data_IF_217880565930
#
_entry.id   IF_217880565930
#
_cell.length_a   1.000
_cell.length_b   1.000
_cell.length_c   1.000
_cell.angle_alpha   90.00
_cell.angle_beta   90.00
_cell.angle_gamma   90.00
#
_symmetry.space_group_name_H-M   'P 1'
#
loop_
_entity.id
_entity.type
_entity.pdbx_description
1 polymer ?
#
# COMPACT_ATOMS: atom_id res chain seq x y z
N UNK A 1 35.29 -11.27 68.34
CA UNK A 1 34.96 -9.87 68.61
C UNK A 1 35.21 -8.94 67.25
N UNK A 2 33.79 -9.24 66.46
CA UNK A 2 32.58 -7.91 67.03
C UNK A 2 33.00 -6.90 66.95
N UNK A 3 32.33 -5.83 65.83
CA UNK A 3 31.18 -6.45 65.42
C UNK A 3 30.78 -4.94 64.36
N UNK A 4 29.77 -4.92 63.58
CA UNK A 4 29.43 -4.56 62.41
C UNK A 4 29.37 -2.53 62.38
N UNK A 5 29.44 -2.07 61.15
CA UNK A 5 28.85 -1.21 60.57
C UNK A 5 29.31 -0.41 58.91
N UNK A 6 29.19 -0.68 57.79
CA UNK A 6 27.83 -0.20 57.50
C UNK A 6 27.88 1.01 56.46
N UNK A 7 27.69 1.35 54.95
CA UNK A 7 27.60 2.49 54.20
C UNK A 7 28.76 2.92 53.45
N UNK A 8 28.18 2.79 52.47
CA UNK A 8 27.01 3.36 51.09
C UNK A 8 27.37 2.14 49.62
N UNK A 9 26.85 1.23 49.11
CA UNK A 9 27.05 1.54 47.78
C UNK A 9 26.09 2.45 47.19
N UNK A 10 26.81 2.94 46.14
CA UNK A 10 25.92 3.72 45.17
C UNK A 10 25.54 2.89 44.19
N UNK A 11 24.63 3.02 44.12
CA UNK A 11 23.01 2.49 43.07
C UNK A 11 23.52 3.79 41.93
N UNK A 12 23.79 3.49 41.04
CA UNK A 12 23.94 3.99 40.12
C UNK A 12 22.59 3.33 39.19
N UNK A 13 21.07 4.43 39.32
CA UNK A 13 20.12 4.18 38.94
C UNK A 13 20.10 4.75 37.51
N UNK A 14 20.23 4.15 36.60
CA UNK A 14 20.04 3.82 34.91
C UNK A 14 18.76 4.39 34.93
N UNK A 15 18.78 5.53 34.80
CA UNK A 15 16.77 6.17 34.54
C UNK A 15 16.86 5.98 32.79
N UNK A 16 16.25 4.83 32.65
CA UNK A 16 15.94 4.62 31.07
C UNK A 16 14.85 5.51 31.04
N UNK A 17 15.54 6.79 30.30
CA UNK A 17 14.54 7.56 29.83
C UNK A 17 14.15 7.05 28.16
N UNK A 18 12.56 6.62 28.47
CA UNK A 18 11.77 6.20 27.09
C UNK A 18 11.64 7.37 26.85
N UNK A 19 12.01 7.62 25.50
CA UNK A 19 11.39 8.88 25.17
C UNK A 19 10.37 8.55 24.20
N UNK A 20 8.87 8.34 24.70
CA UNK A 20 7.65 8.44 23.93
C UNK A 20 8.29 9.92 23.43
N UNK A 21 8.10 9.51 21.78
CA UNK A 21 8.10 10.40 20.79
C UNK A 21 6.59 10.77 20.53
N UNK A 22 6.18 11.51 20.90
CA UNK A 22 4.76 11.95 21.13
C UNK A 22 4.53 12.69 19.77
N UNK A 23 3.82 11.47 18.55
CA UNK A 23 3.76 12.12 17.23
C UNK A 23 2.42 13.33 17.59
N UNK A 24 2.91 14.26 17.78
CA UNK A 24 2.23 15.82 17.53
C UNK A 24 1.80 15.72 16.46
N UNK A 25 0.74 15.60 15.87
CA UNK A 25 0.31 15.92 14.39
C UNK A 25 -0.25 17.31 14.48
N UNK A 26 0.49 18.06 13.67
CA UNK A 26 0.25 20.04 13.64
C UNK A 26 -1.51 19.89 13.67
N UNK A 27 -1.66 20.77 15.20
CA UNK A 27 -3.10 20.99 14.96
C UNK A 27 -3.89 21.51 13.78
N UNK A 28 -5.12 20.87 13.68
CA UNK A 28 -5.73 20.88 11.81
C UNK A 28 -5.41 20.14 11.27
N UNK A 29 -4.46 19.29 11.34
CA UNK A 29 -4.20 17.71 10.51
C UNK A 29 -5.10 16.43 10.57
N UNK A 30 -5.86 16.43 9.26
CA UNK A 30 -6.90 15.47 9.39
C UNK A 30 -6.38 14.20 8.67
N UNK A 31 -5.23 13.81 8.30
CA UNK A 31 -4.22 12.90 8.01
C UNK A 31 -4.78 11.55 9.01
N UNK A 32 -4.64 10.66 8.06
CA UNK A 32 -5.34 8.89 8.73
C UNK A 32 -6.76 9.16 9.77
N UNK A 33 -7.61 9.70 9.09
CA UNK A 33 -9.00 10.15 9.57
C UNK A 33 -9.60 10.08 7.85
N UNK A 34 -10.98 9.49 8.04
CA UNK A 34 -12.01 8.66 7.15
C UNK A 34 -12.46 10.52 6.93
N UNK A 35 -12.57 11.03 5.69
CA UNK A 35 -13.08 12.36 5.61
C UNK A 35 -14.16 12.02 4.08
N UNK A 36 -15.41 13.24 4.36
CA UNK A 36 -16.42 13.42 3.61
C UNK A 36 -16.01 14.00 2.23
N UNK A 37 -15.07 14.86 2.27
CA UNK A 37 -13.98 15.32 0.50
C UNK A 37 -14.18 14.09 -0.42
N UNK A 38 -14.47 13.99 -1.25
CA UNK A 38 -14.81 13.64 -2.46
C UNK A 38 -13.86 13.50 -3.06
N UNK A 39 -12.96 12.26 -3.44
CA UNK A 39 -11.88 12.39 -4.62
C UNK A 39 -11.45 13.50 -5.62
N UNK A 40 -10.79 14.28 -6.45
CA UNK A 40 -11.03 15.06 -7.37
C UNK A 40 -10.36 13.96 -9.17
N UNK A 41 -10.81 14.16 -9.91
CA UNK A 41 -11.05 13.60 -11.13
C UNK A 41 -9.86 14.57 -12.33
N UNK A 42 -9.14 14.65 -12.53
CA UNK A 42 -8.68 15.23 -13.89
C UNK A 42 -8.01 13.81 -15.16
N UNK A 43 -8.62 14.35 -15.94
CA UNK A 43 -8.43 13.16 -17.17
C UNK A 43 -7.72 13.99 -18.75
N UNK A 44 -6.59 13.42 -19.15
CA UNK A 44 -6.20 13.44 -20.82
C UNK A 44 -7.55 14.12 -21.14
N UNK A 45 -7.35 14.74 -22.65
CA UNK A 45 -8.38 15.01 -23.76
C UNK A 45 -8.66 13.84 -24.52
N UNK A 46 -8.36 12.54 -24.24
CA UNK A 46 -8.30 11.76 -25.13
C UNK A 46 -9.03 9.78 -24.42
N UNK A 47 -9.14 10.61 -23.11
CA UNK A 47 -9.94 9.87 -22.13
C UNK A 47 -11.25 9.76 -22.08
N UNK A 48 -11.72 8.59 -22.47
CA UNK A 48 -13.56 9.20 -22.64
C UNK A 48 -13.86 9.02 -21.54
N UNK A 49 -15.38 9.78 -21.29
CA UNK A 49 -16.12 9.68 -19.79
C UNK A 49 -16.58 8.16 -19.20
N UNK A 50 -16.54 7.43 -20.14
CA UNK A 50 -16.84 5.76 -19.10
C UNK A 50 -15.36 5.29 -18.79
N UNK A 51 -14.34 5.78 -19.03
CA UNK A 51 -13.42 5.38 -18.08
C UNK A 51 -13.53 6.16 -16.94
N UNK A 52 -13.88 7.62 -17.09
CA UNK A 52 -13.91 8.26 -15.84
C UNK A 52 -14.58 8.14 -14.97
N UNK A 53 -15.73 7.70 -15.25
CA UNK A 53 -16.75 7.08 -14.27
C UNK A 53 -16.78 5.66 -14.09
N UNK A 54 -15.77 4.99 -14.61
CA UNK A 54 -15.61 3.33 -14.33
C UNK A 54 -14.24 3.51 -13.18
N UNK A 55 -13.69 4.09 -13.47
CA UNK A 55 -12.51 4.59 -12.47
C UNK A 55 -13.30 5.51 -10.93
N UNK A 56 -14.21 6.27 -10.88
CA UNK A 56 -14.94 6.82 -10.05
C UNK A 56 -15.64 5.86 -9.44
N UNK A 57 -16.44 4.97 -10.18
CA UNK A 57 -17.31 3.82 -9.28
C UNK A 57 -16.16 2.98 -8.56
N UNK A 58 -15.44 2.37 -9.07
CA UNK A 58 -14.60 0.96 -8.14
C UNK A 58 -13.76 2.15 -6.95
N UNK A 59 -13.09 3.27 -7.28
CA UNK A 59 -12.77 4.01 -5.87
C UNK A 59 -14.16 4.28 -4.92
N UNK A 60 -15.31 4.71 -5.61
CA UNK A 60 -16.33 4.76 -4.10
C UNK A 60 -16.59 2.87 -3.89
N UNK A 61 -16.18 2.13 -4.04
CA UNK A 61 -16.67 1.06 -3.99
C UNK A 61 -15.09 0.59 -3.23
N UNK A 62 -13.79 0.86 -2.86
CA UNK A 62 -13.21 0.93 -2.37
C UNK A 62 -12.91 2.19 -1.09
N UNK A 63 -13.88 3.24 -1.20
CA UNK A 63 -13.44 4.11 -0.22
C UNK A 63 -14.90 3.47 0.87
N UNK A 64 -15.94 2.92 0.13
CA UNK A 64 -17.14 2.51 0.81
C UNK A 64 -16.57 1.03 1.88
N UNK A 65 -15.67 0.44 1.33
CA UNK A 65 -15.25 -0.63 2.01
C UNK A 65 -14.35 -0.52 3.16
N UNK A 66 -13.18 0.05 2.40
CA UNK A 66 -11.63 0.55 3.44
C UNK A 66 -11.81 2.07 4.21
N UNK A 67 -12.81 2.86 4.11
CA UNK A 67 -13.04 4.13 4.64
C UNK A 67 -12.18 5.02 3.51
N UNK A 68 -12.62 6.33 3.66
CA UNK A 68 -12.59 7.09 2.29
C UNK A 68 -11.35 8.24 2.79
N UNK A 69 -10.31 8.29 2.53
CA UNK A 69 -9.19 8.97 3.02
C UNK A 69 -8.64 9.65 1.60
N UNK A 70 -8.21 10.99 2.35
CA UNK A 70 -8.03 12.26 1.84
C UNK A 70 -7.41 13.19 1.80
N UNK A 71 -7.08 14.40 1.51
CA UNK A 71 -6.86 14.67 0.23
C UNK A 71 -6.43 13.51 -1.20
N UNK A 72 -7.46 13.10 -2.01
CA UNK A 72 -6.99 12.30 -2.99
C UNK A 72 -7.65 12.83 -4.29
N UNK A 73 -6.22 12.48 -5.00
CA UNK A 73 -6.54 13.26 -6.67
C UNK A 73 -6.26 11.72 -7.31
N UNK A 74 -7.02 11.59 -8.66
CA UNK A 74 -7.04 10.71 -9.59
C UNK A 74 -6.70 10.96 -10.95
N UNK A 75 -5.71 11.53 -11.32
CA UNK A 75 -4.78 11.67 -12.89
C UNK A 75 -5.32 10.48 -14.33
N UNK A 76 -6.32 10.11 -14.71
CA UNK A 76 -6.22 9.33 -15.56
C UNK A 76 -5.54 10.10 -17.51
N UNK A 77 -4.76 9.42 -17.27
CA UNK A 77 -3.71 9.06 -18.71
C UNK A 77 -4.74 8.11 -19.98
N UNK A 78 -4.78 8.78 -20.91
CA UNK A 78 -5.02 8.25 -22.41
C UNK A 78 -3.74 7.69 -22.89
N UNK A 79 -3.74 7.65 -23.73
CA UNK A 79 -2.77 6.97 -24.85
C UNK A 79 -1.93 7.68 -25.63
N UNK A 80 -2.44 8.98 -25.98
CA UNK A 80 -2.09 10.19 -26.95
C UNK A 80 -0.94 11.06 -25.88
N UNK A 81 0.19 10.79 -26.67
CA UNK A 81 1.82 11.88 -25.85
C UNK A 81 1.36 13.53 -25.53
N UNK A 82 0.51 13.88 -26.08
CA UNK A 82 0.64 15.10 -26.77
C UNK A 82 -0.75 15.63 -25.51
N UNK A 83 -2.10 15.13 -26.02
CA UNK A 83 -2.93 15.10 -24.65
C UNK A 83 -2.41 15.04 -22.92
N UNK A 84 -1.50 13.97 -23.04
CA UNK A 84 -0.64 13.50 -21.69
C UNK A 84 0.28 14.66 -21.29
N UNK A 85 0.85 15.21 -22.25
CA UNK A 85 1.93 16.36 -21.84
C UNK A 85 0.45 17.81 -21.33
N UNK A 86 -0.12 17.85 -22.18
CA UNK A 86 -1.04 18.69 -21.64
C UNK A 86 -1.62 18.49 -20.31
N UNK A 87 -2.22 17.59 -20.11
CA UNK A 87 -2.52 16.81 -18.47
C UNK A 87 -1.33 17.32 -17.54
N UNK A 88 0.31 17.35 -17.86
CA UNK A 88 0.94 17.22 -17.14
C UNK A 88 1.54 19.13 -16.86
N UNK A 89 0.88 20.24 -18.34
CA UNK A 89 1.06 21.26 -17.83
C UNK A 89 -0.18 21.67 -16.23
N UNK A 90 -1.41 21.01 -16.46
CA UNK A 90 -2.21 21.05 -15.93
C UNK A 90 -1.73 20.84 -14.27
N UNK A 91 -1.01 19.33 -14.17
CA UNK A 91 -0.82 19.25 -12.81
C UNK A 91 0.21 19.86 -12.30
N UNK A 92 1.75 20.58 -12.95
CA UNK A 92 2.26 21.25 -12.25
C UNK A 92 1.72 22.66 -12.36
N UNK A 93 0.35 23.43 -12.68
CA UNK A 93 0.17 24.28 -12.63
C UNK A 93 -1.09 23.99 -11.01
N UNK A 94 -1.62 23.23 -11.01
CA UNK A 94 -2.30 22.85 -9.97
C UNK A 94 -0.94 22.83 -8.71
N UNK A 95 0.06 21.92 -8.90
CA UNK A 95 0.93 21.74 -7.83
C UNK A 95 1.88 23.41 -7.60
N UNK A 96 1.68 24.32 -8.30
CA UNK A 96 2.17 25.69 -8.58
C UNK A 96 1.26 26.26 -7.34
N UNK A 97 -0.28 26.03 -7.21
CA UNK A 97 -1.49 27.18 -6.73
C UNK A 97 -0.95 26.78 -5.11
N UNK A 98 -1.04 25.01 -4.98
CA UNK A 98 -0.73 24.26 -3.69
C UNK A 98 0.74 24.89 -3.04
N UNK A 99 1.69 24.91 -3.54
CA UNK A 99 2.77 25.40 -2.97
C UNK A 99 3.95 26.25 -4.21
N UNK A 100 3.02 27.57 -4.31
CA UNK A 100 4.12 28.93 -4.76
C UNK A 100 5.61 28.34 -5.07
N UNK A 101 6.21 28.16 -4.13
CA UNK A 101 8.00 27.57 -4.33
C UNK A 101 7.63 26.75 -5.30
N UNK A 102 7.36 25.38 -5.50
CA UNK A 102 7.47 24.69 -6.53
C UNK A 102 7.83 25.51 -7.87
N UNK A 103 9.31 25.13 -8.63
CA UNK A 103 9.76 25.32 -10.17
C UNK A 103 9.10 24.68 -11.35
N UNK A 104 8.37 25.79 -11.82
CA UNK A 104 7.26 24.97 -12.81
C UNK A 104 8.37 23.72 -13.67
N UNK A 105 9.79 24.16 -14.10
CA UNK A 105 10.78 23.62 -15.05
C UNK A 105 10.80 21.98 -14.42
N UNK A 106 10.92 22.65 -12.77
CA UNK A 106 11.12 20.96 -12.15
C UNK A 106 10.50 20.15 -12.14
N UNK A 107 8.98 20.49 -12.06
CA UNK A 107 7.61 19.87 -12.21
C UNK A 107 7.43 18.86 -13.30
N UNK A 108 7.33 19.78 -14.41
CA UNK A 108 7.68 19.47 -15.72
C UNK A 108 8.26 18.18 -16.24
N UNK A 109 10.00 18.25 -15.75
CA UNK A 109 10.30 17.37 -15.81
C UNK A 109 11.05 16.38 -14.55
N UNK A 110 9.48 16.03 -14.39
CA UNK A 110 9.24 14.87 -13.31
C UNK A 110 9.82 13.37 -13.56
N UNK A 111 10.11 12.30 -12.78
CA UNK A 111 10.22 11.29 -13.13
C UNK A 111 8.63 10.94 -13.43
N UNK A 112 8.21 9.89 -13.96
CA UNK A 112 6.85 9.05 -14.24
C UNK A 112 5.74 10.31 -14.48
N UNK A 113 6.25 11.02 -15.41
CA UNK A 113 5.41 12.24 -15.78
C UNK A 113 3.90 11.44 -16.43
N UNK A 114 3.40 12.04 -17.17
CA UNK A 114 2.09 11.41 -17.57
C UNK A 114 2.29 11.09 -19.26
N UNK A 115 3.17 11.90 -19.57
CA UNK A 115 3.67 10.93 -21.06
C UNK A 115 4.22 9.86 -20.98
N UNK A 116 5.09 9.55 -19.65
CA UNK A 116 5.49 8.04 -19.16
C UNK A 116 4.35 7.20 -19.29
N UNK A 117 3.28 7.46 -18.83
CA UNK A 117 2.08 6.57 -18.34
C UNK A 117 1.57 6.49 -19.73
N UNK A 118 1.48 7.24 -20.80
CA UNK A 118 0.64 7.13 -22.08
C UNK A 118 1.26 6.59 -22.97
N UNK A 119 2.91 6.26 -22.91
CA UNK A 119 3.96 5.16 -23.71
C UNK A 119 4.00 4.18 -23.21
N UNK A 120 4.00 3.82 -21.63
CA UNK A 120 4.33 2.57 -20.92
C UNK A 120 3.38 1.49 -20.11
N UNK A 121 2.03 2.81 -19.92
CA UNK A 121 1.03 2.08 -19.53
C UNK A 121 1.32 1.81 -17.82
N UNK A 122 0.24 1.17 -17.09
CA UNK A 122 0.14 1.05 -15.31
C UNK A 122 -0.48 1.67 -15.23
N UNK A 123 -0.38 1.82 -14.10
CA UNK A 123 -1.28 2.73 -12.28
C UNK A 123 -0.14 2.75 -11.12
N UNK A 124 -0.08 3.61 -10.60
CA UNK A 124 0.60 3.71 -9.53
C UNK A 124 0.05 5.35 -8.61
N UNK A 125 0.19 5.21 -6.95
CA UNK A 125 0.07 5.85 -5.81
C UNK A 125 1.50 6.81 -5.86
N UNK A 126 1.10 8.17 -5.84
CA UNK A 126 2.26 8.83 -4.98
C UNK A 126 1.80 9.73 -4.05
N UNK A 127 2.21 9.65 -3.01
CA UNK A 127 1.79 9.31 -1.58
C UNK A 127 2.73 11.08 -1.21
N UNK A 128 1.85 12.20 -0.94
CA UNK A 128 2.98 13.64 -0.63
C UNK A 128 2.51 13.68 0.96
N UNK A 129 3.59 13.33 1.97
CA UNK A 129 4.14 13.39 2.89
C UNK A 129 4.92 13.70 3.41
N UNK A 130 6.18 14.55 2.94
CA UNK A 130 7.54 14.71 3.52
C UNK A 130 7.29 16.18 4.32
N UNK A 131 8.06 16.15 5.19
CA UNK A 131 8.49 16.85 6.27
C UNK A 131 8.98 18.43 5.24
N UNK A 132 9.17 18.20 4.45
CA UNK A 132 9.32 19.45 3.02
C UNK A 132 8.30 20.01 2.38
N UNK A 133 6.97 19.17 2.41
CA UNK A 133 6.09 19.22 1.74
C UNK A 133 5.01 20.60 2.29
N UNK A 134 4.71 21.26 1.81
CA UNK A 134 3.23 22.27 2.22
C UNK A 134 2.14 21.44 2.40
N UNK A 135 1.84 20.71 1.04
CA UNK A 135 0.87 20.01 1.30
C UNK A 135 0.81 18.52 1.24
N UNK A 136 -0.17 17.99 2.32
CA UNK A 136 -0.04 16.29 2.69
C UNK A 136 -1.34 15.48 1.43
N UNK A 137 -1.00 14.51 0.68
CA UNK A 137 -2.72 14.11 0.27
C UNK A 137 -2.17 12.99 -0.51
N UNK A 138 -2.73 12.57 -1.14
CA UNK A 138 -2.56 11.11 -2.37
C UNK A 138 -3.26 11.66 -3.82
N UNK A 139 -1.99 11.22 -4.73
CA UNK A 139 -2.26 10.84 -6.16
C UNK A 139 -2.01 9.87 -7.32
N UNK A 140 -3.13 9.48 -6.86
CA UNK A 140 -3.43 7.91 -8.20
C UNK A 140 -3.38 8.58 -9.49
N UNK A 141 -2.10 7.81 -10.29
CA UNK A 141 -2.11 7.97 -11.75
C UNK A 141 -2.50 6.71 -12.64
N UNK A 142 -3.90 6.69 -13.39
CA UNK A 142 -4.39 5.30 -13.79
C UNK A 142 -4.05 5.79 -15.43
N UNK A 143 -3.20 4.49 -15.72
CA UNK A 143 -3.32 4.74 -17.23
C UNK A 143 -4.43 3.85 -18.14
N UNK A 144 -4.74 4.41 -19.25
CA UNK A 144 -5.85 3.55 -20.22
C UNK A 144 -5.29 2.58 -20.68
N UNK A 145 -4.17 2.05 -20.77
CA UNK A 145 -2.95 0.96 -21.13
C UNK A 145 -2.24 0.04 -19.76
N UNK A 146 -2.20 -1.31 -20.23
CA UNK A 146 -1.95 -2.49 -19.52
C UNK A 146 -2.06 -2.01 -17.69
N UNK A 147 -3.13 -2.42 -17.62
CA UNK A 147 -4.54 -2.76 -18.15
C UNK A 147 -5.42 -1.93 -18.39
N UNK A 148 -5.92 -1.77 -19.66
CA UNK A 148 -6.79 -0.32 -20.55
C UNK A 148 -8.48 -0.48 -19.50
N UNK A 149 -9.25 0.33 -20.09
CA UNK A 149 -10.83 0.20 -19.31
C UNK A 149 -11.61 -0.93 -19.50
N UNK A 150 -11.38 -1.67 -20.55
CA UNK A 150 -11.92 -2.87 -21.15
C UNK A 150 -11.38 -4.29 -20.54
N UNK A 151 -10.66 -3.99 -20.02
CA UNK A 151 -9.56 -4.83 -19.85
C UNK A 151 -10.57 -5.24 -17.99
N UNK A 152 -10.23 -6.69 -17.69
CA UNK A 152 -11.04 -6.84 -16.25
C UNK A 152 -10.40 -6.23 -14.67
N UNK A 153 -8.92 -6.87 -15.35
CA UNK A 153 -7.56 -6.44 -14.06
C UNK A 153 -7.43 -5.01 -14.09
N UNK A 154 -8.61 -3.52 -14.79
CA UNK A 154 -8.04 -2.28 -14.67
C UNK A 154 -8.87 -2.19 -13.61
N UNK A 155 -10.31 -3.02 -13.01
CA UNK A 155 -11.34 -2.49 -12.16
C UNK A 155 -10.59 -3.22 -10.59
N UNK A 156 -9.68 -3.93 -10.97
CA UNK A 156 -8.92 -4.53 -9.49
C UNK A 156 -7.40 -3.40 -9.38
N UNK A 157 -6.92 -2.95 -10.38
CA UNK A 157 -6.10 -2.00 -10.06
C UNK A 157 -6.57 -0.83 -9.69
N UNK A 158 -7.40 0.30 -10.18
CA UNK A 158 -8.28 0.97 -9.00
C UNK A 158 -7.95 0.89 -7.51
N UNK A 159 -8.62 -0.62 -7.52
CA UNK A 159 -8.70 -1.17 -6.21
C UNK A 159 -7.27 -1.22 -5.46
N UNK A 160 -6.26 -1.60 -6.29
CA UNK A 160 -5.14 -1.54 -5.33
C UNK A 160 -4.38 -0.29 -5.29
N UNK A 161 -4.38 0.37 -5.98
CA UNK A 161 -3.87 2.05 -5.62
C UNK A 161 -4.80 2.43 -4.68
N UNK A 162 -6.10 2.28 -4.33
CA UNK A 162 -7.11 2.63 -3.40
C UNK A 162 -6.17 1.94 -2.37
N UNK A 163 -5.82 0.94 -2.27
CA UNK A 163 -5.30 0.20 -1.02
C UNK A 163 -4.10 0.85 -0.51
N UNK A 164 -3.12 0.91 -1.43
CA UNK A 164 -2.29 2.07 -0.52
C UNK A 164 -2.35 3.47 0.12
N UNK A 165 -3.51 3.97 -0.95
CA UNK A 165 -4.07 5.06 0.14
C UNK A 165 -4.42 5.03 1.14
N UNK A 166 -5.37 3.51 1.60
CA UNK A 166 -5.61 3.10 3.01
C UNK A 166 -4.49 2.92 4.07
N UNK A 167 -3.21 2.05 3.48
CA UNK A 167 -1.95 1.80 3.98
C UNK A 167 -1.29 2.72 4.40
N UNK A 168 -1.00 3.93 3.30
CA UNK A 168 -0.22 5.17 4.02
C UNK A 168 -1.07 6.30 4.74
N UNK A 169 -2.51 6.57 4.64
CA UNK A 169 -2.97 6.62 5.69
C UNK A 169 -2.79 6.91 6.92
N UNK A 170 -3.41 4.91 7.18
CA UNK A 170 -2.44 4.74 8.76
C UNK A 170 -1.33 4.77 8.86
N UNK A 171 0.12 6.07 8.36
CA UNK A 171 0.94 6.11 8.72
C UNK A 171 1.12 7.66 8.69
N UNK A 172 1.31 8.10 10.16
CA UNK A 172 1.51 9.14 9.91
C UNK A 172 2.33 10.25 10.14
N UNK A 173 3.82 9.52 10.02
CA UNK A 173 4.58 10.98 10.03
C UNK A 173 5.26 11.23 9.13
N UNK A 174 6.03 12.41 9.03
CA UNK A 174 6.19 13.05 7.63
C UNK A 174 7.59 12.90 8.05
N UNK A 175 8.14 11.76 8.33
CA UNK A 175 9.55 11.24 8.42
C UNK A 175 9.79 10.21 7.61
N UNK A 176 10.46 10.32 6.43
CA UNK A 176 10.26 9.45 5.42
C UNK A 176 10.92 7.73 5.59
N UNK A 177 11.91 8.03 6.72
CA UNK A 177 12.76 7.11 7.17
C UNK A 177 11.71 6.23 8.00
N UNK A 178 10.96 6.64 8.88
CA UNK A 178 10.00 6.56 9.44
C UNK A 178 8.51 5.78 8.67
N UNK A 179 8.41 6.38 7.85
CA UNK A 179 7.25 5.58 7.09
C UNK A 179 7.78 4.39 6.11
N UNK A 180 9.14 4.62 5.82
CA UNK A 180 9.69 3.28 5.28
C UNK A 180 9.77 1.99 5.99
N UNK A 181 10.14 2.39 7.38
CA UNK A 181 10.29 1.35 8.37
C UNK A 181 9.01 0.82 8.01
N UNK A 182 7.84 1.73 8.72
CA UNK A 182 6.15 0.92 9.27
C UNK A 182 5.60 0.56 7.97
N UNK A 183 5.90 0.76 6.86
CA UNK A 183 5.18 0.29 5.38
C UNK A 183 6.13 -0.85 4.86
N UNK A 184 7.47 -1.42 5.68
CA UNK A 184 8.40 -2.06 4.74
C UNK A 184 8.84 -1.34 3.08
N UNK A 185 10.51 -1.73 3.11
CA UNK A 185 10.64 -1.02 2.12
C UNK A 185 10.63 -2.11 1.10
N UNK A 186 10.54 -3.30 0.95
CA UNK A 186 10.62 -4.24 -0.05
C UNK A 186 8.83 -4.87 -0.26
N UNK A 187 8.73 -5.05 -1.34
CA UNK A 187 6.99 -5.24 -2.00
C UNK A 187 6.24 -5.87 -1.35
N UNK A 188 6.69 -6.94 -0.79
CA UNK A 188 6.22 -8.14 -0.20
C UNK A 188 5.07 -7.93 0.79
N UNK A 189 5.11 -6.73 1.84
CA UNK A 189 4.02 -5.78 2.33
C UNK A 189 3.23 -5.18 1.94
N UNK A 190 3.66 -4.04 1.25
CA UNK A 190 2.93 -3.09 0.94
C UNK A 190 2.21 -3.55 -0.43
N UNK A 191 3.30 -3.62 -1.66
CA UNK A 191 2.67 -4.57 -2.97
C UNK A 191 1.51 -5.62 -2.61
N UNK A 192 1.98 -6.65 -1.88
CA UNK A 192 1.62 -8.33 -1.53
C UNK A 192 0.10 -7.77 -0.60
N UNK A 193 -0.15 -7.05 -0.14
CA UNK A 193 -1.24 -6.27 0.62
C UNK A 193 -1.94 -5.66 -0.37
N UNK A 194 -2.06 -4.57 -1.10
CA UNK A 194 -3.12 -3.87 -2.52
C UNK A 194 -3.02 -5.02 -3.00
N UNK A 195 -2.47 -6.07 -3.62
CA UNK A 195 -2.80 -7.39 -4.58
C UNK A 195 -3.50 -8.25 -3.82
N UNK A 196 -3.63 -8.56 -2.79
CA UNK A 196 -4.27 -9.32 -1.79
C UNK A 196 -6.08 -8.98 -2.09
N UNK A 197 -5.64 -8.04 -1.24
CA UNK A 197 -7.23 -7.11 -0.70
C UNK A 197 -8.16 -6.38 -1.76
N UNK A 198 -7.24 -6.30 -3.52
CA UNK A 198 -8.25 -5.89 -4.38
C UNK A 198 -8.92 -6.80 -4.95
N UNK A 199 -8.07 -8.32 -5.32
CA UNK A 199 -8.45 -9.15 -5.63
C UNK A 199 -9.73 -9.49 -4.77
N UNK A 200 -9.34 -9.81 -3.54
CA UNK A 200 -10.73 -10.49 -2.57
C UNK A 200 -11.87 -9.21 -2.96
N UNK A 201 -11.34 -7.55 -2.67
CA UNK A 201 -12.57 -7.06 -2.74
C UNK A 201 -13.24 -7.12 -4.08
N UNK A 202 -12.31 -6.88 -5.46
CA UNK A 202 -13.26 -7.52 -6.04
C UNK A 202 -14.03 -8.58 -6.59
N UNK A 203 -13.62 -9.74 -5.87
CA UNK A 203 -14.12 -11.18 -6.04
C UNK A 203 -15.35 -11.40 -5.46
N UNK A 204 -15.56 -10.14 -4.29
CA UNK A 204 -17.06 -9.84 -3.80
C UNK A 204 -18.18 -8.89 -4.50
N UNK A 205 -17.78 -9.02 -5.28
CA UNK A 205 -18.96 -7.86 -6.09
C UNK A 205 -19.48 -8.47 -6.86
N UNK A 206 -20.79 -7.90 -7.16
CA UNK A 206 -21.89 -8.44 -8.40
C UNK A 206 -21.45 -9.04 -9.21
N UNK A 207 -21.25 -9.91 -10.12
CA UNK A 207 -21.31 -10.64 -11.31
C UNK A 207 -19.75 -10.61 -11.52
N UNK A 208 -19.37 -10.91 -10.69
CA UNK A 208 -17.88 -11.39 -10.97
C UNK A 208 -18.01 -12.95 -10.43
N UNK A 209 -17.64 -14.21 -11.08
CA UNK A 209 -17.58 -15.21 -11.35
C UNK A 209 -16.91 -15.73 -10.29
N UNK A 210 -17.98 -17.21 -9.68
CA UNK A 210 -18.06 -18.15 -8.66
C UNK A 210 -15.58 -18.41 -9.03
N UNK A 211 -15.10 -18.74 -8.31
CA UNK A 211 -13.63 -18.56 -8.20
C UNK A 211 -12.61 -18.02 -8.85
N UNK A 212 -13.20 -16.83 -9.21
CA UNK A 212 -12.33 -15.86 -9.53
C UNK A 212 -11.01 -15.72 -8.60
N UNK A 213 -11.51 -15.72 -7.57
CA UNK A 213 -10.10 -15.39 -6.31
C UNK A 213 -9.12 -16.63 -6.47
N UNK A 214 -9.58 -17.62 -6.30
CA UNK A 214 -8.61 -18.90 -6.51
C UNK A 214 -8.18 -18.72 -7.72
N UNK A 215 -9.03 -18.71 -8.99
CA UNK A 215 -7.96 -18.44 -10.41
C UNK A 215 -6.74 -17.38 -10.13
N UNK A 216 -7.02 -16.37 -9.98
CA UNK A 216 -6.17 -15.34 -9.41
C UNK A 216 -5.06 -15.32 -8.92
N UNK A 217 -5.05 -16.39 -7.59
CA UNK A 217 -4.19 -16.32 -6.65
C UNK A 217 -3.24 -17.86 -7.50
N UNK A 218 -3.78 -18.62 -7.79
CA UNK A 218 -3.45 -19.66 -8.27
C UNK A 218 -2.34 -19.33 -9.75
N UNK A 219 -2.72 -18.05 -10.12
CA UNK A 219 -1.79 -17.87 -11.07
C UNK A 219 -0.58 -16.81 -10.72
N UNK A 220 -0.81 -16.03 -9.92
CA UNK A 220 0.34 -15.58 -8.99
C UNK A 220 1.21 -16.25 -8.26
N UNK A 221 0.37 -17.90 -7.82
CA UNK A 221 1.58 -18.74 -7.17
C UNK A 221 2.66 -19.45 -7.92
N UNK A 222 2.37 -19.20 -9.64
CA UNK A 222 3.27 -19.55 -10.44
C UNK A 222 4.76 -18.87 -10.31
N UNK A 223 4.97 -17.90 -9.56
CA UNK A 223 6.11 -16.71 -9.29
C UNK A 223 7.05 -17.69 -8.03
N UNK A 224 6.71 -18.71 -7.75
CA UNK A 224 7.48 -19.82 -6.55
C UNK A 224 8.50 -19.96 -7.83
N UNK A 225 8.39 -20.08 -9.11
CA UNK A 225 9.28 -20.85 -10.01
C UNK A 225 10.85 -19.94 -10.15
N UNK A 226 10.69 -18.58 -9.97
CA UNK A 226 11.26 -17.56 -10.17
C UNK A 226 11.70 -17.35 -9.05
N UNK A 227 11.86 -18.00 -8.01
CA UNK A 227 12.08 -17.91 -6.21
C UNK A 227 13.06 -18.84 -6.21
N UNK A 228 14.34 -18.15 -5.90
CA UNK A 228 15.31 -18.83 -5.34
C UNK A 228 15.48 -20.06 -4.25
N UNK A 229 16.55 -20.83 -4.00
CA UNK A 229 16.21 -21.67 -3.23
C UNK A 229 16.98 -21.00 -1.69
N UNK A 230 16.69 -21.05 -1.17
CA UNK A 230 16.49 -20.23 0.94
C UNK A 230 16.36 -18.34 0.69
N UNK A 231 15.81 -18.25 -0.63
CA UNK A 231 15.33 -16.95 -1.21
C UNK A 231 13.81 -16.32 0.01
N UNK A 232 13.86 -15.35 0.97
CA UNK A 232 12.82 -15.17 1.26
C UNK A 232 12.11 -13.67 0.47
N UNK A 233 11.04 -13.69 0.10
CA UNK A 233 10.25 -12.34 -0.35
C UNK A 233 10.45 -11.24 0.12
N UNK A 234 11.03 -11.21 1.67
CA UNK A 234 10.95 -10.36 2.45
C UNK A 234 12.67 -9.30 1.63
N UNK A 235 13.29 -10.03 0.92
CA UNK A 235 14.38 -9.59 0.57
C UNK A 235 14.23 -9.04 -1.14
N UNK A 236 14.02 -9.22 -1.41
CA UNK A 236 13.57 -9.05 -3.17
C UNK A 236 12.86 -7.53 -3.01
N UNK A 237 14.05 -6.89 -3.89
CA UNK A 237 13.75 -5.22 -3.98
C UNK A 237 12.53 -5.43 -5.41
N UNK A 238 12.14 -3.69 -5.19
CA UNK A 238 11.72 -3.29 -6.74
C UNK A 238 12.77 -3.65 -7.36
N UNK A 239 12.11 -3.77 -8.81
CA UNK A 239 13.02 -3.66 -9.98
C UNK A 239 12.33 -4.81 -10.78
N UNK A 240 13.59 -5.78 -11.27
CA UNK A 240 13.29 -6.74 -12.66
C UNK A 240 12.45 -8.08 -11.85
N UNK A 241 12.84 -8.85 -10.48
CA UNK A 241 12.53 -9.14 -10.09
C UNK A 241 10.91 -9.04 -9.00
N UNK A 242 10.59 -7.96 -8.71
CA UNK A 242 9.80 -7.71 -7.44
C UNK A 242 8.39 -8.57 -7.80
N UNK A 243 8.07 -8.87 -9.30
CA UNK A 243 6.61 -9.53 -9.29
C UNK A 243 6.54 -10.57 -8.26
N UNK A 244 7.42 -11.57 -8.34
CA UNK A 244 7.97 -12.31 -7.20
C UNK A 244 7.51 -11.71 -5.57
N UNK A 245 7.90 -11.30 -5.31
CA UNK A 245 7.63 -10.48 -4.04
C UNK A 245 6.03 -10.12 -4.37
N UNK A 246 5.63 -9.51 -5.21
CA UNK A 246 4.09 -9.16 -5.40
C UNK A 246 3.28 -10.27 -5.46
N UNK A 247 3.62 -11.25 -5.66
CA UNK A 247 3.19 -11.98 -5.82
C UNK A 247 2.59 -13.61 -5.12
N UNK A 248 3.86 -13.84 -4.37
CA UNK A 248 4.20 -14.25 -3.13
C UNK A 248 3.63 -13.64 -1.88
N UNK A 249 4.18 -12.04 -1.71
CA UNK A 249 3.33 -11.34 -0.99
C UNK A 249 1.66 -11.26 -1.05
N UNK A 250 1.02 -11.56 -2.06
CA UNK A 250 -0.12 -11.74 -1.78
C UNK A 250 -0.83 -13.02 -1.56
N UNK A 251 0.28 -13.98 -1.71
CA UNK A 251 -0.28 -15.22 -0.90
C UNK A 251 0.22 -15.63 0.44
N UNK A 252 1.40 -14.44 0.80
CA UNK A 252 1.64 -14.26 2.83
C UNK A 252 0.29 -13.43 3.14
N UNK A 253 -0.05 -12.45 2.49
CA UNK A 253 -1.20 -11.87 3.27
C UNK A 253 -2.47 -12.84 3.22
N UNK A 254 -2.57 -13.73 2.42
CA UNK A 254 -3.84 -14.69 2.47
C UNK A 254 -3.26 -15.68 3.69
N UNK A 255 -2.34 -15.81 3.80
CA UNK A 255 -1.59 -17.43 4.58
C UNK A 255 -1.97 -16.33 6.43
N UNK A 256 -1.72 -15.27 6.52
CA UNK A 256 -1.68 -14.97 7.87
C UNK A 256 -2.89 -14.32 7.95
N UNK A 257 -3.73 -14.16 7.06
CA UNK A 257 -5.50 -13.91 7.30
C UNK A 257 -6.19 -15.40 7.42
N UNK A 258 -5.30 -16.49 6.84
CA UNK A 258 -6.18 -17.59 7.22
C UNK A 258 -6.14 -18.02 8.59
N UNK A 259 -4.48 -17.69 9.31
CA UNK A 259 -4.36 -18.19 10.52
C UNK A 259 -5.26 -17.12 11.31
N UNK A 260 -5.11 -15.70 11.00
CA UNK A 260 -6.04 -15.11 12.23
C UNK A 260 -7.29 -14.35 11.71
N UNK A 261 -7.30 -13.42 10.68
CA UNK A 261 -8.52 -12.84 10.21
C UNK A 261 -8.41 -11.59 9.25
N UNK A 262 -8.93 -11.07 7.76
CA UNK A 262 -8.97 -10.03 7.17
C UNK A 262 -9.26 -8.53 8.56
N UNK A 263 -10.13 -8.81 9.46
CA UNK A 263 -9.75 -7.78 10.36
C UNK A 263 -8.80 -7.57 11.26
N UNK A 264 -7.95 -8.76 11.96
CA UNK A 264 -6.21 -8.47 11.88
C UNK A 264 -5.75 -7.62 10.82
N UNK A 265 -5.79 -8.23 10.12
CA UNK A 265 -4.54 -7.72 8.83
C UNK A 265 -5.28 -6.36 8.54
N UNK A 266 -6.29 -6.14 8.42
CA UNK A 266 -6.84 -4.36 7.92
C UNK A 266 -7.32 -3.52 8.84
N UNK A 267 -7.24 -4.03 9.79
CA UNK A 267 -8.24 -2.87 11.25
C UNK A 267 -7.21 -3.24 11.85
N UNK A 268 -6.55 -4.22 12.76
CA UNK A 268 -5.99 -4.20 14.12
C UNK A 268 -4.67 -3.77 13.81
N UNK A 269 -4.00 -4.20 12.95
CA UNK A 269 -2.46 -3.99 12.37
C UNK A 269 -2.53 -2.41 12.23
N UNK A 270 -2.84 -1.89 11.55
CA UNK A 270 -2.78 -0.62 11.02
C UNK A 270 -3.26 0.02 12.15
N UNK A 271 -4.15 0.28 13.44
CA UNK A 271 -4.67 0.77 14.30
C UNK A 271 -3.34 1.14 15.18
N UNK A 272 -2.72 -0.08 15.76
CA UNK A 272 -1.11 0.44 16.89
C UNK A 272 0.22 0.06 15.54
N UNK A 273 -0.29 0.87 14.46
CA UNK A 273 1.11 0.76 13.83
C UNK A 273 1.97 1.62 14.10
N UNK A 274 1.57 2.94 14.09
CA UNK A 274 1.90 4.33 14.13
C UNK A 274 2.61 4.25 15.91
N UNK A 275 2.01 3.28 17.34
CA UNK A 275 2.44 3.23 17.95
C UNK A 275 3.56 1.99 18.67
N UNK A 276 3.26 1.08 17.57
CA UNK A 276 4.24 -0.10 18.46
C UNK A 276 5.04 -0.43 17.15
N UNK A 277 5.65 -0.01 15.91
CA UNK A 277 6.15 -0.26 14.57
C UNK A 277 5.49 -1.21 14.05
N UNK A 278 6.12 -1.74 12.81
CA UNK A 278 5.64 -2.84 11.86
C UNK A 278 5.56 -3.98 12.76
N UNK A 279 6.99 -4.57 13.45
CA UNK A 279 7.33 -5.95 14.24
C UNK A 279 6.31 -6.17 15.14
N UNK A 280 5.93 -4.62 16.18
CA UNK A 280 5.48 -4.79 17.46
C UNK A 280 4.32 -4.64 16.70
N UNK A 281 3.15 -4.30 16.24
CA UNK A 281 1.79 -4.39 15.77
C UNK A 281 1.98 -5.93 15.33
N UNK A 282 2.45 -6.61 14.31
CA UNK A 282 2.37 -7.78 13.74
C UNK A 282 3.01 -8.80 14.57
N UNK A 283 3.38 -8.76 15.51
CA UNK A 283 3.37 -9.69 16.82
C UNK A 283 1.64 -9.86 17.78
N UNK A 284 2.04 -8.30 17.74
CA UNK A 284 0.36 -8.67 18.51
C UNK A 284 -0.62 -8.78 17.55
N UNK A 285 -1.19 -8.84 16.36
CA UNK A 285 -1.92 -9.24 15.85
C UNK A 285 -1.97 -10.38 14.92
N UNK A 286 -1.01 -10.62 14.68
CA UNK A 286 -0.61 -12.56 14.05
C UNK A 286 -0.27 -13.39 15.24
N UNK A 287 0.22 -12.93 16.71
CA UNK A 287 0.26 -13.99 17.35
C UNK A 287 2.08 -14.10 17.29
N UNK A 288 3.01 -13.85 15.96
CA UNK A 288 4.38 -14.56 16.24
C UNK A 288 5.02 -12.99 15.15
N UNK A 289 6.39 -13.28 15.40
CA UNK A 289 6.96 -12.29 14.45
C UNK A 289 7.03 -12.32 13.23
N UNK A 290 7.55 -11.33 12.50
CA UNK A 290 7.06 -11.71 10.85
C UNK A 290 8.08 -12.31 10.22
N UNK A 291 9.29 -12.59 10.91
CA UNK A 291 10.32 -13.45 10.76
C UNK A 291 9.70 -15.04 10.71
N UNK A 292 8.87 -15.18 11.96
CA UNK A 292 8.41 -16.76 12.04
C UNK A 292 7.31 -17.03 11.12
N UNK A 293 6.57 -15.76 10.88
CA UNK A 293 5.49 -16.55 9.89
C UNK A 293 5.96 -16.66 8.48
N UNK A 294 7.09 -15.69 7.78
CA UNK A 294 7.57 -15.74 6.17
C UNK A 294 8.44 -17.10 6.47
N UNK A 295 8.97 -17.94 7.91
CA UNK A 295 9.62 -18.84 7.93
C UNK A 295 8.94 -20.37 7.50
N UNK A 296 7.60 -19.38 8.26
CA UNK A 296 6.62 -21.18 8.42
C UNK A 296 6.12 -20.79 6.61
N UNK A 297 6.15 -19.51 6.15
CA UNK A 297 5.01 -19.58 4.55
C UNK A 297 6.06 -20.59 4.01
N UNK A 298 7.48 -20.28 3.73
CA UNK A 298 8.79 -20.56 2.74
C UNK A 298 8.66 -22.05 3.20
N UNK A 299 9.07 -22.62 4.16
CA UNK A 299 9.51 -23.85 4.77
C UNK A 299 8.26 -24.80 4.84
N UNK A 300 7.15 -24.70 5.00
CA UNK A 300 5.82 -25.48 5.18
C UNK A 300 4.77 -25.15 4.23
N UNK A 301 4.08 -24.05 3.95
CA UNK A 301 2.76 -23.26 3.43
C UNK A 301 3.55 -23.68 1.58
N UNK A 302 4.45 -23.29 1.43
CA UNK A 302 4.53 -23.59 -0.07
C UNK A 302 5.04 -24.62 -0.93
N UNK A 303 5.73 -25.52 0.58
CA UNK A 303 5.44 -27.08 0.18
C UNK A 303 4.62 -28.06 -0.07
N UNK A 304 2.97 -27.45 0.57
CA UNK A 304 2.00 -27.72 -0.05
C UNK A 304 1.73 -28.42 -0.98
N UNK A 305 0.70 -29.23 -1.23
CA UNK A 305 0.12 -29.63 -2.91
C UNK A 305 -0.54 -28.01 -2.96
N UNK A 306 -1.25 -28.03 -4.39
CA UNK A 306 -1.98 -26.66 -4.62
C UNK A 306 -2.91 -26.95 -4.36
N UNK A 307 -4.05 -27.88 -3.87
CA UNK A 307 -5.50 -28.15 -3.60
C UNK A 307 -5.21 -27.56 -1.99
N UNK A 308 -4.10 -28.20 -1.05
CA UNK A 308 -4.11 -27.41 0.36
C UNK A 308 -3.63 -25.92 0.13
N UNK A 309 -2.86 -25.62 -0.66
CA UNK A 309 -2.56 -24.18 -0.73
C UNK A 309 -4.01 -23.48 -1.17
N UNK A 310 -4.88 -23.79 -2.16
CA UNK A 310 -5.91 -23.09 -1.94
C UNK A 310 -7.59 -23.52 -1.39
N UNK A 311 -7.29 -24.45 -0.28
CA UNK A 311 -7.79 -24.34 0.99
C UNK A 311 -8.00 -22.99 1.68
N UNK A 312 -6.91 -22.35 1.79
CA UNK A 312 -7.28 -20.72 2.87
C UNK A 312 -7.62 -19.94 1.58
N UNK A 313 -8.05 -20.06 0.57
CA UNK A 313 -8.78 -18.91 -0.18
C UNK A 313 -10.02 -18.93 -0.08
N UNK A 314 -11.19 -18.00 0.62
CA UNK A 314 -12.31 -17.96 0.55
C UNK A 314 -12.83 -18.50 -0.87
N UNK A 315 -14.15 -18.87 -0.61
CA UNK A 315 -14.56 -19.53 -1.76
C UNK A 315 -16.26 -18.23 -1.78
N UNK A 316 -15.70 -17.61 -2.36
CA UNK A 316 -17.09 -16.09 -2.46
C UNK A 316 -17.75 -16.54 -3.78
N UNK A 317 -19.25 -16.47 -3.31
CA UNK A 317 -19.80 -17.04 -4.27
C UNK A 317 -20.76 -16.13 -5.10
#
# INVERSE_FOLDING_TARGET
MGDFRSTEAVRSVFVLFCFFISIISAPGEQWGQITEQKAEFFAASDVADSQIELTKKWYEIAAKNWGNYGPLEFWIVGNNEAAAKTLDRKYCDIRKQKDPSIPIRHCLNRGHNFVSYAIRGNAGLNTRRNENEKWSGFIITMSAKFPGPKEEDYKSVVLHEYFHVYQHAHIHSRKRSVRESLHQQNPWWGEGGAEYMAQLLYSRQKGVRAGYLKERMERKLRSIKDLREGESIKDIPYGKRARIAYDLGAWFIAFIISKSSEEAYRVKFYKDLNSKGFEGSFVKHFGFSSKDLLDEFHNSFLKLSLEDKLKIIPSIN
#
